data_IF_818609603365
#
_entry.id   IF_818609603365
#
_cell.length_a   1.000
_cell.length_b   1.000
_cell.length_c   1.000
_cell.angle_alpha   90.00
_cell.angle_beta   90.00
_cell.angle_gamma   90.00
#
_symmetry.space_group_name_H-M   'P 1'
#
loop_
_entity.id
_entity.type
_entity.pdbx_description
1 polymer ?
#
# COMPACT_ATOMS: atom_id res chain seq x y z
N UNK A 1 10.09 -23.13 6.99
CA UNK A 1 9.00 -22.71 6.40
C UNK A 1 8.15 -23.26 5.30
N UNK A 2 7.42 -23.72 5.26
CA UNK A 2 6.54 -23.64 3.81
C UNK A 2 5.30 -22.64 4.03
N UNK A 3 5.27 -21.49 3.26
CA UNK A 3 4.56 -20.47 3.02
C UNK A 3 3.59 -20.52 1.95
N UNK A 4 2.48 -19.40 2.07
CA UNK A 4 1.20 -19.69 1.37
C UNK A 4 1.53 -18.02 1.24
N UNK A 5 1.52 -17.34 0.20
CA UNK A 5 0.97 -15.81 0.30
C UNK A 5 -0.73 -15.69 -0.99
N UNK A 6 -1.54 -15.44 -0.01
CA UNK A 6 -2.48 -15.51 -0.64
C UNK A 6 -3.35 -13.84 -1.40
N UNK A 7 -3.37 -13.85 -2.44
CA UNK A 7 -3.42 -12.22 -2.96
C UNK A 7 -4.15 -12.29 -4.06
N UNK A 8 -4.67 -10.94 -4.48
CA UNK A 8 -5.37 -11.10 -5.76
C UNK A 8 -4.14 -10.70 -6.69
N UNK A 9 -3.77 -11.49 -8.23
CA UNK A 9 -2.90 -11.19 -8.87
C UNK A 9 -3.63 -11.50 -10.46
N UNK A 10 -4.28 -11.94 -10.79
CA UNK A 10 -4.97 -11.92 -12.42
C UNK A 10 -3.74 -12.10 -13.14
N UNK A 11 -2.70 -13.03 -12.88
CA UNK A 11 -1.72 -12.67 -13.77
C UNK A 11 -0.35 -11.74 -13.71
N UNK A 12 -1.13 -10.37 -13.20
CA UNK A 12 -0.02 -9.35 -13.06
C UNK A 12 0.96 -9.54 -12.31
N UNK A 13 2.40 -9.59 -12.49
CA UNK A 13 3.32 -9.75 -11.36
C UNK A 13 3.63 -8.29 -11.00
N UNK A 14 3.05 -7.08 -11.09
CA UNK A 14 3.46 -6.19 -10.28
C UNK A 14 2.42 -5.81 -8.83
N UNK A 15 1.53 -7.13 -8.25
CA UNK A 15 0.68 -6.81 -7.60
C UNK A 15 1.42 -7.34 -6.35
N UNK A 16 1.22 -6.56 -5.11
CA UNK A 16 2.33 -6.65 -4.22
C UNK A 16 2.27 -8.51 -3.43
N UNK A 17 1.01 -8.93 -3.54
CA UNK A 17 1.06 -10.62 -3.30
C UNK A 17 2.49 -11.66 -4.11
N UNK A 18 2.48 -11.30 -5.42
CA UNK A 18 3.64 -11.69 -5.84
C UNK A 18 4.62 -11.52 -5.46
N UNK A 19 4.73 -10.09 -5.35
CA UNK A 19 6.38 -9.64 -4.77
C UNK A 19 6.75 -9.71 -3.79
N UNK A 20 5.93 -10.05 -2.62
CA UNK A 20 6.07 -10.81 -1.23
C UNK A 20 6.82 -11.85 -1.38
N UNK A 21 5.76 -12.42 -2.00
CA UNK A 21 5.96 -14.00 -2.44
C UNK A 21 7.29 -13.90 -3.29
N UNK A 22 7.91 -13.56 -4.25
CA UNK A 22 9.30 -13.31 -4.78
C UNK A 22 10.29 -13.36 -4.13
N UNK A 23 10.31 -11.91 -2.79
CA UNK A 23 11.07 -11.65 -1.89
C UNK A 23 11.35 -12.96 -1.02
N UNK A 24 9.95 -13.68 -0.64
CA UNK A 24 10.49 -14.39 0.19
C UNK A 24 11.12 -16.05 -0.36
N UNK A 25 10.92 -15.96 -1.49
CA UNK A 25 11.95 -17.25 -2.47
C UNK A 25 13.30 -16.98 -2.35
N UNK A 26 13.35 -15.44 -2.67
CA UNK A 26 15.00 -14.80 -2.56
C UNK A 26 15.58 -15.24 -1.22
N UNK A 27 14.96 -14.80 -0.07
CA UNK A 27 15.06 -15.37 1.31
C UNK A 27 14.90 -16.97 1.32
N UNK A 28 14.95 -17.94 0.51
CA UNK A 28 15.51 -19.40 0.66
C UNK A 28 13.84 -19.90 1.72
N UNK A 29 12.74 -19.42 1.34
CA UNK A 29 11.92 -19.88 1.92
C UNK A 29 11.09 -20.63 0.89
N UNK A 30 10.55 -21.77 0.92
CA UNK A 30 9.66 -22.20 -0.07
C UNK A 30 7.76 -21.57 -0.02
N UNK A 31 7.83 -20.93 -0.86
CA UNK A 31 6.73 -20.25 -1.57
C UNK A 31 6.00 -20.72 -2.29
N UNK A 32 4.55 -20.77 -2.40
CA UNK A 32 3.27 -20.92 -3.11
C UNK A 32 2.82 -19.63 -3.07
N UNK A 33 2.33 -18.87 -4.06
CA UNK A 33 1.11 -17.76 -4.61
C UNK A 33 0.09 -18.38 -5.17
N UNK A 34 -1.13 -18.10 -4.37
CA UNK A 34 -2.51 -18.21 -4.64
C UNK A 34 -3.24 -17.48 -5.39
N UNK A 35 -3.68 -16.99 -6.30
CA UNK A 35 -4.87 -15.89 -6.41
C UNK A 35 -6.19 -16.38 -5.59
N UNK A 36 -6.88 -15.26 -5.15
CA UNK A 36 -7.94 -15.25 -4.60
C UNK A 36 -9.26 -15.98 -5.45
N UNK A 37 -9.70 -15.49 -6.55
CA UNK A 37 -10.09 -16.22 -7.71
C UNK A 37 -10.18 -17.90 -7.60
N UNK A 38 -9.46 -18.42 -6.81
CA UNK A 38 -9.02 -19.61 -6.85
C UNK A 38 -10.16 -20.69 -6.05
N UNK A 39 -11.04 -21.58 -6.82
CA UNK A 39 -12.00 -22.15 -6.39
C UNK A 39 -10.89 -23.65 -5.45
N UNK A 40 -9.92 -24.01 -5.20
CA UNK A 40 -9.09 -25.22 -4.69
C UNK A 40 -8.11 -24.48 -3.78
N UNK A 41 -8.01 -23.41 -3.02
CA UNK A 41 -6.86 -22.60 -2.28
C UNK A 41 -6.76 -23.39 -1.29
N UNK A 42 -7.97 -24.27 -0.74
CA UNK A 42 -8.16 -25.12 1.23
C UNK A 42 -6.52 -26.20 0.17
N UNK A 43 -7.06 -27.25 -0.67
CA UNK A 43 -6.28 -28.30 -0.92
C UNK A 43 -5.43 -27.99 -1.72
N UNK A 44 -5.15 -27.12 -2.31
CA UNK A 44 -3.41 -26.39 -2.40
C UNK A 44 -2.73 -25.63 -1.07
N UNK A 45 -3.24 -25.40 -0.70
CA UNK A 45 -2.82 -24.79 0.91
C UNK A 45 -2.18 -26.04 1.61
N UNK A 46 -3.02 -27.18 1.91
CA UNK A 46 -2.76 -27.99 2.46
C UNK A 46 -1.81 -29.41 1.77
N UNK A 47 -2.07 -29.27 0.42
CA UNK A 47 -0.95 -29.91 -0.50
C UNK A 47 0.66 -29.90 -0.20
N UNK A 48 0.53 -28.31 0.06
CA UNK A 48 2.02 -27.18 -0.14
C UNK A 48 2.16 -27.73 1.24
N UNK A 49 1.66 -28.11 2.33
CA UNK A 49 1.69 -28.76 3.86
C UNK A 49 2.42 -26.55 4.19
N UNK A 50 1.88 -25.78 4.01
CA UNK A 50 2.17 -24.51 4.69
C UNK A 50 2.17 -24.79 6.17
N UNK A 51 2.97 -23.60 6.58
CA UNK A 51 2.39 -23.48 8.04
C UNK A 51 1.83 -22.64 8.43
N UNK A 52 2.73 -21.35 7.39
CA UNK A 52 1.95 -20.04 7.80
C UNK A 52 1.55 -19.10 5.94
N UNK A 53 0.18 -18.79 6.19
CA UNK A 53 -0.63 -17.76 5.25
C UNK A 53 -0.36 -16.47 5.29
N UNK A 54 -0.05 -15.54 4.57
CA UNK A 54 -0.23 -13.98 4.40
C UNK A 54 -1.31 -14.06 3.51
N UNK A 55 -2.10 -12.96 3.56
CA UNK A 55 -3.40 -12.51 3.25
C UNK A 55 -2.87 -11.10 2.58
N UNK A 56 -2.77 -10.67 1.33
CA UNK A 56 -2.60 -9.20 1.23
C UNK A 56 -3.85 -8.15 1.17
N UNK A 57 -4.87 -8.52 0.72
CA UNK A 57 -6.07 -7.73 0.88
C UNK A 57 -7.02 -8.50 0.70
N UNK A 58 -7.67 -8.80 2.33
CA UNK A 58 -8.96 -9.60 2.78
C UNK A 58 -10.08 -9.03 2.51
N UNK A 59 -10.72 -7.59 1.56
CA UNK A 59 -12.24 -7.09 1.97
C UNK A 59 -12.53 -8.13 1.15
N UNK A 60 -12.61 -8.68 -0.36
CA UNK A 60 -13.30 -8.99 -0.94
C UNK A 60 -13.58 -10.86 -1.13
N UNK A 61 -12.82 -10.92 -0.16
CA UNK A 61 -11.63 -12.55 -0.27
C UNK A 61 -13.02 -13.59 0.44
N UNK A 62 -13.35 -14.53 0.17
CA UNK A 62 -14.29 -15.48 0.83
C UNK A 62 -13.70 -15.71 2.47
N UNK A 63 -14.26 -15.09 3.25
CA UNK A 63 -13.95 -15.73 4.73
C UNK A 63 -13.88 -16.90 5.09
N UNK A 64 -14.80 -17.53 5.13
CA UNK A 64 -15.20 -19.25 5.48
C UNK A 64 -13.85 -20.20 4.72
N UNK A 65 -13.40 -19.48 3.52
CA UNK A 65 -11.96 -20.16 3.28
C UNK A 65 -10.86 -20.22 4.38
N UNK A 66 -10.92 -18.78 4.68
CA UNK A 66 -9.70 -18.32 5.56
C UNK A 66 -10.32 -19.17 7.28
N UNK A 67 -11.73 -19.58 7.69
CA UNK A 67 -11.88 -19.68 8.72
C UNK A 67 -11.36 -21.73 9.02
N UNK A 68 -11.49 -22.54 7.72
CA UNK A 68 -11.42 -23.18 7.54
C UNK A 68 -9.82 -23.47 7.42
N UNK A 69 -8.68 -23.15 7.07
CA UNK A 69 -7.23 -23.22 6.98
C UNK A 69 -7.43 -22.64 8.81
N UNK A 70 -7.62 -21.75 9.32
CA UNK A 70 -7.51 -21.53 11.09
C UNK A 70 -7.30 -23.06 11.55
N UNK A 71 -8.80 -23.65 11.15
CA UNK A 71 -9.75 -24.68 11.87
C UNK A 71 -8.55 -26.00 11.28
N UNK A 72 -7.70 -25.87 10.54
CA UNK A 72 -7.04 -26.68 10.30
C UNK A 72 -5.08 -26.50 10.89
N UNK A 73 -4.85 -25.51 11.86
CA UNK A 73 -4.14 -25.01 12.47
C UNK A 73 -2.66 -24.33 11.70
N UNK A 74 -3.59 -23.67 10.68
CA UNK A 74 -2.70 -22.76 9.49
C UNK A 74 -2.65 -21.74 10.53
N UNK A 75 -1.12 -20.94 10.54
CA UNK A 75 -0.87 -19.48 10.80
C UNK A 75 -1.26 -18.68 9.64
N UNK A 76 -2.57 -17.74 10.62
CA UNK A 76 -2.76 -16.93 9.02
C UNK A 76 -3.02 -15.50 9.70
N UNK A 77 -1.97 -14.55 9.08
CA UNK A 77 -1.99 -13.67 9.19
C UNK A 77 -2.24 -12.45 7.66
N UNK A 78 -2.78 -11.29 8.23
CA UNK A 78 -3.45 -10.15 7.07
C UNK A 78 -2.29 -9.24 7.05
N UNK A 79 -2.27 -8.98 5.95
CA UNK A 79 -1.56 -7.32 6.24
C UNK A 79 -2.48 -6.09 5.87
N UNK A 80 -2.20 -5.36 6.46
CA UNK A 80 -3.70 -4.07 6.51
C UNK A 80 -2.51 -2.94 5.70
N UNK A 81 -2.41 -2.77 4.38
CA UNK A 81 -1.82 -1.69 3.92
C UNK A 81 -2.61 -0.07 3.94
N UNK A 82 -3.83 0.17 4.46
CA UNK A 82 -4.77 0.89 4.16
C UNK A 82 -4.93 1.51 5.58
N UNK A 83 -4.80 3.23 5.29
CA UNK A 83 -5.95 4.20 6.31
C UNK A 83 -7.29 3.81 6.71
N UNK A 84 -7.90 2.60 7.07
CA UNK A 84 -9.08 2.80 7.82
C UNK A 84 -8.55 1.87 8.38
N UNK A 85 -9.87 2.16 9.69
CA UNK A 85 -9.71 1.38 11.02
C UNK A 85 -11.31 0.84 11.21
N UNK A 86 -11.87 -0.11 12.05
CA UNK A 86 -13.01 -0.86 12.22
C UNK A 86 -14.32 0.25 12.92
N UNK A 87 -13.46 1.85 12.76
CA UNK A 87 -14.97 2.76 12.96
C UNK A 87 -14.85 3.65 11.46
N UNK A 88 -14.25 3.63 10.57
CA UNK A 88 -14.63 3.85 9.17
C UNK A 88 -15.30 3.45 7.58
N UNK A 89 -16.08 3.74 7.50
CA UNK A 89 -16.63 3.26 6.19
C UNK A 89 -15.91 3.11 5.22
N UNK A 90 -15.68 2.32 4.81
CA UNK A 90 -16.34 0.78 4.20
C UNK A 90 -15.81 -0.35 5.10
N UNK A 91 -14.47 0.38 6.39
CA UNK A 91 -13.85 -0.74 6.75
C UNK A 91 -14.12 -1.22 7.85
N UNK A 92 -15.77 -0.43 8.87
CA UNK A 92 -16.11 -1.48 9.65
C UNK A 92 -16.93 -2.51 9.47
N UNK A 93 -17.72 -2.67 8.21
CA UNK A 93 -18.20 -3.50 7.97
C UNK A 93 -17.25 -5.38 7.48
N UNK A 94 -16.13 -4.74 7.17
CA UNK A 94 -15.20 -5.98 6.98
C UNK A 94 -14.40 -6.09 8.03
N UNK A 95 -14.48 -5.61 8.76
CA UNK A 95 -13.35 -5.64 10.00
C UNK A 95 -14.53 -6.60 11.13
N UNK A 96 -15.58 -6.51 11.27
CA UNK A 96 -16.75 -7.07 11.70
C UNK A 96 -16.33 -8.72 10.98
N UNK A 97 -16.34 -8.85 9.63
CA UNK A 97 -15.73 -10.44 9.29
C UNK A 97 -14.97 -11.06 9.69
N UNK A 98 -13.87 -10.08 9.86
CA UNK A 98 -12.57 -10.80 9.94
C UNK A 98 -12.08 -11.57 11.54
N UNK A 99 -13.56 -11.00 12.11
CA UNK A 99 -13.15 -10.81 13.78
C UNK A 99 -12.60 -12.44 14.09
N UNK A 100 -12.08 -12.39 15.02
CA UNK A 100 -11.24 -14.34 15.22
C UNK A 100 -10.67 -15.07 14.14
N UNK A 101 -10.57 -14.31 12.84
CA UNK A 101 -10.13 -15.42 11.28
C UNK A 101 -8.05 -15.01 11.54
N UNK A 102 -8.03 -14.35 12.03
CA UNK A 102 -6.51 -14.08 11.46
C UNK A 102 -5.26 -14.08 13.01
N UNK A 103 -4.52 -14.64 13.34
CA UNK A 103 -3.70 -14.82 14.20
C UNK A 103 -2.98 -13.57 14.03
N UNK A 104 -2.56 -13.28 13.84
CA UNK A 104 -1.29 -11.98 13.31
C UNK A 104 -2.79 -10.79 12.14
N UNK A 105 -2.50 -9.59 12.88
CA UNK A 105 -3.01 -8.05 11.96
C UNK A 105 -1.38 -7.30 11.73
N UNK A 106 -1.42 -7.23 10.70
CA UNK A 106 -0.05 -6.18 10.60
C UNK A 106 -0.24 -4.78 10.20
N UNK A 107 -0.28 -3.71 10.58
CA UNK A 107 -0.46 -2.78 9.85
C UNK A 107 -0.06 -1.58 10.03
N UNK A 108 0.16 -0.92 8.87
CA UNK A 108 1.08 0.24 8.77
C UNK A 108 1.17 1.66 9.35
N UNK A 109 0.20 1.82 9.87
CA UNK A 109 -0.78 3.16 10.55
C UNK A 109 -0.59 2.40 12.29
N UNK A 110 0.13 3.35 12.80
CA UNK A 110 0.73 2.80 14.60
C UNK A 110 -0.66 3.12 15.04
N UNK A 111 -1.21 4.67 14.72
CA UNK A 111 -2.86 4.74 15.52
C UNK A 111 -3.52 3.90 15.35
N UNK A 112 -4.30 2.98 14.89
CA UNK A 112 -5.02 1.86 14.24
C UNK A 112 -4.87 0.54 15.06
N UNK A 113 -3.67 0.27 15.29
CA UNK A 113 -3.21 -0.73 16.31
C UNK A 113 -3.91 -0.47 17.49
N UNK A 114 -3.89 0.40 18.44
CA UNK A 114 -5.20 -0.27 19.58
C UNK A 114 -6.35 -0.29 19.06
N UNK A 115 -7.19 -0.33 18.24
CA UNK A 115 -8.35 -0.33 17.73
C UNK A 115 -8.73 -1.84 17.40
N UNK A 116 -8.07 -2.50 16.91
CA UNK A 116 -7.52 -3.83 16.21
C UNK A 116 -7.72 -5.20 17.27
N UNK A 117 -7.56 -4.77 18.41
CA UNK A 117 -6.67 -5.74 19.47
C UNK A 117 -7.82 -6.97 19.62
N UNK A 118 -9.25 -6.34 18.96
CA UNK A 118 -9.84 -7.35 19.39
C UNK A 118 -10.45 -8.04 18.34
N UNK A 119 -9.75 -8.26 17.33
CA UNK A 119 -9.78 -8.53 15.90
C UNK A 119 -8.91 -10.17 15.56
N UNK A 120 -7.92 -10.11 16.41
CA UNK A 120 -7.20 -11.44 16.75
C UNK A 120 -6.18 -11.44 17.17
N UNK A 121 -5.62 -12.47 17.44
CA UNK A 121 -4.68 -13.15 18.50
C UNK A 121 -3.71 -12.47 18.79
N UNK A 122 -3.02 -11.63 18.15
CA UNK A 122 -2.02 -10.26 17.71
C UNK A 122 -2.06 -9.34 16.88
N UNK A 123 -1.71 -8.24 17.14
CA UNK A 123 -1.68 -6.90 16.06
C UNK A 123 -0.38 -6.32 16.45
N UNK A 124 0.57 -6.13 15.34
CA UNK A 124 1.29 -5.20 15.30
C UNK A 124 1.22 -4.06 14.28
N UNK A 125 2.24 -3.22 14.90
CA UNK A 125 2.75 -1.89 13.73
C UNK A 125 4.04 -2.69 12.83
N UNK A 126 3.87 -2.50 11.26
CA UNK A 126 4.67 -2.74 10.89
C UNK A 126 5.00 -0.97 10.26
N UNK A 127 6.48 -0.58 10.61
CA UNK A 127 6.79 0.75 10.36
C UNK A 127 7.37 0.39 8.46
N UNK A 128 6.95 -0.38 7.81
CA UNK A 128 7.44 -0.90 6.76
C UNK A 128 6.42 -1.44 5.60
N UNK A 129 5.90 -0.50 4.54
CA UNK A 129 4.90 -0.62 3.37
C UNK A 129 5.82 -2.00 2.77
N UNK A 130 5.01 -3.34 2.53
CA UNK A 130 5.86 -4.11 1.56
C UNK A 130 5.15 -3.88 0.07
N UNK A 131 6.15 -3.14 -0.62
CA UNK A 131 6.26 -2.61 -1.71
C UNK A 131 7.47 -2.74 -2.33
N UNK A 132 7.92 -3.82 -2.59
CA UNK A 132 9.36 -4.02 -3.14
C UNK A 132 9.82 -3.06 -4.34
N UNK A 133 9.01 -2.69 -5.17
CA UNK A 133 9.15 -1.81 -6.46
C UNK A 133 10.25 -0.71 -6.29
N UNK A 134 10.58 0.02 -4.62
CA UNK A 134 11.76 0.40 -4.56
C UNK A 134 13.28 0.42 -5.29
N UNK A 135 13.63 -1.19 -4.93
CA UNK A 135 14.57 -1.11 -4.69
C UNK A 135 15.47 -1.57 -5.99
N UNK A 136 14.57 -1.50 -7.23
CA UNK A 136 14.64 -1.43 -8.62
C UNK A 136 15.06 -0.12 -8.94
N UNK A 137 14.72 0.63 -9.01
CA UNK A 137 14.83 2.38 -9.06
C UNK A 137 16.68 2.26 -9.82
N UNK A 138 17.00 1.91 -11.36
CA UNK A 138 18.52 2.08 -11.65
C UNK A 138 18.50 3.50 -12.60
N UNK A 139 17.91 4.59 -12.48
CA UNK A 139 17.90 6.04 -12.66
C UNK A 139 18.98 6.47 -11.89
N UNK A 140 19.96 7.33 -12.33
CA UNK A 140 20.53 8.02 -11.55
C UNK A 140 20.62 8.90 -10.72
N UNK A 141 21.07 8.92 -9.58
CA UNK A 141 20.60 9.89 -8.51
C UNK A 141 21.19 11.49 -9.18
N UNK A 142 19.86 12.94 -9.03
CA UNK A 142 20.42 13.78 -9.60
C UNK A 142 20.31 14.17 -11.22
N UNK A 143 19.76 13.75 -11.52
CA UNK A 143 19.13 14.31 -13.14
C UNK A 143 17.64 14.76 -12.46
N UNK A 144 17.68 15.57 -11.65
CA UNK A 144 16.38 15.97 -11.47
C UNK A 144 15.71 16.80 -13.00
N UNK A 145 14.05 16.35 -13.44
CA UNK A 145 13.73 17.19 -14.26
C UNK A 145 12.70 18.43 -13.84
N UNK A 146 12.42 18.41 -12.48
CA UNK A 146 11.70 19.57 -12.04
C UNK A 146 11.73 19.40 -10.24
N UNK A 147 11.41 20.44 -9.36
CA UNK A 147 11.81 20.80 -8.33
C UNK A 147 10.71 19.72 -7.50
N UNK A 148 9.78 19.78 -7.47
CA UNK A 148 8.75 18.94 -6.60
C UNK A 148 7.85 18.16 -6.94
N UNK A 149 7.98 17.26 -6.74
CA UNK A 149 7.04 16.03 -6.95
C UNK A 149 5.89 15.38 -6.14
N UNK A 150 4.44 15.32 -6.45
CA UNK A 150 3.93 14.64 -5.53
C UNK A 150 2.74 13.63 -6.15
N UNK A 151 2.92 12.19 -5.92
CA UNK A 151 2.37 11.06 -6.92
C UNK A 151 0.93 11.29 -5.47
N UNK A 152 -0.36 11.74 -5.61
CA UNK A 152 -1.39 11.74 -5.22
C UNK A 152 -2.33 12.64 -5.19
N UNK A 153 -3.65 12.09 -5.23
CA UNK A 153 -4.52 13.75 -5.40
C UNK A 153 -4.61 14.58 -4.57
N UNK A 154 -4.77 16.16 -5.15
CA UNK A 154 -4.99 17.13 -3.93
C UNK A 154 -6.41 16.96 -2.99
N UNK A 155 -6.88 15.80 -2.96
CA UNK A 155 -8.31 15.38 -2.30
C UNK A 155 -8.42 16.15 -1.02
N UNK A 156 -9.35 16.75 -0.66
CA UNK A 156 -9.76 17.56 0.33
C UNK A 156 -10.14 16.67 1.53
N UNK A 157 -10.67 15.78 0.98
CA UNK A 157 -11.29 14.57 2.15
C UNK A 157 -10.52 13.75 2.81
N UNK A 158 -9.02 13.89 2.07
CA UNK A 158 -8.20 13.37 2.81
C UNK A 158 -6.90 14.30 3.55
N UNK A 159 -6.60 15.28 2.74
CA UNK A 159 -6.17 16.33 3.70
C UNK A 159 -5.98 17.42 3.12
N UNK A 160 -6.77 18.53 4.46
CA UNK A 160 -6.72 19.66 4.31
C UNK A 160 -5.89 20.60 3.75
N UNK A 161 -4.61 20.58 4.04
CA UNK A 161 -3.44 21.14 3.24
C UNK A 161 -2.77 20.65 1.91
N UNK A 162 -3.28 19.95 1.15
CA UNK A 162 -2.70 18.91 0.11
C UNK A 162 -2.48 20.18 -1.17
N UNK A 163 -4.16 20.42 -1.10
CA UNK A 163 -4.19 21.49 -2.17
C UNK A 163 -3.35 22.98 -2.19
N UNK A 164 -3.48 23.54 -0.53
CA UNK A 164 -3.22 24.57 -0.42
C UNK A 164 -1.43 24.79 -0.75
N UNK A 165 -0.97 23.70 -0.10
CA UNK A 165 0.69 23.22 0.05
C UNK A 165 1.19 23.23 -1.25
N UNK A 166 0.27 22.45 -2.52
CA UNK A 166 0.72 22.92 -3.55
C UNK A 166 0.34 23.87 -4.66
N UNK A 167 -0.67 24.55 -4.34
CA UNK A 167 -0.63 25.87 -4.98
C UNK A 167 -0.10 27.32 -4.31
N UNK A 168 0.62 26.86 -3.81
CA UNK A 168 1.84 27.99 -3.12
C UNK A 168 3.14 27.85 -3.58
N UNK A 169 3.29 26.61 -3.67
CA UNK A 169 4.52 26.26 -4.32
C UNK A 169 5.00 26.63 -5.77
N UNK A 170 3.37 26.57 -6.43
CA UNK A 170 3.16 26.68 -7.56
C UNK A 170 3.87 28.55 -7.82
N UNK A 171 2.48 29.26 -7.11
CA UNK A 171 2.70 30.68 -7.33
C UNK A 171 4.13 31.13 -6.63
N UNK A 172 4.98 30.32 -5.89
CA UNK A 172 6.84 31.16 -5.29
C UNK A 172 6.73 30.71 -6.63
N UNK A 173 6.81 29.76 -7.64
CA UNK A 173 7.79 29.36 -8.89
C UNK A 173 8.64 28.64 -8.81
N UNK A 174 8.17 26.92 -7.96
CA UNK A 174 8.36 25.95 -7.97
C UNK A 174 8.08 25.37 -9.45
N UNK A 175 9.05 24.10 -10.00
CA UNK A 175 8.40 23.36 -11.10
C UNK A 175 7.91 22.21 -10.10
N UNK A 176 6.77 22.16 -10.28
CA UNK A 176 5.85 20.94 -9.44
C UNK A 176 5.21 20.14 -10.39
N UNK A 177 5.37 18.78 -10.06
CA UNK A 177 4.54 18.14 -10.79
C UNK A 177 3.89 17.15 -9.83
N UNK A 178 2.58 16.95 -10.09
CA UNK A 178 1.49 16.09 -9.71
C UNK A 178 1.42 15.02 -10.49
N UNK A 179 1.31 13.99 -9.71
CA UNK A 179 0.57 12.41 -10.82
C UNK A 179 -0.12 11.77 -10.01
N UNK A 180 -1.07 10.97 -10.50
CA UNK A 180 -1.92 10.53 -10.03
C UNK A 180 -3.30 9.96 -11.24
N UNK A 181 -3.99 8.60 -10.83
CA UNK A 181 -4.84 8.31 -11.80
C UNK A 181 -6.11 9.29 -11.52
N UNK A 182 -6.53 10.03 -12.89
CA UNK A 182 -7.86 10.83 -13.34
C UNK A 182 -8.99 10.46 -12.46
N UNK A 183 -9.32 8.89 -12.56
CA UNK A 183 -10.43 8.21 -11.77
C UNK A 183 -10.63 8.63 -10.31
N UNK A 184 -9.68 9.33 -9.55
CA UNK A 184 -9.69 9.33 -8.59
C UNK A 184 -9.77 11.14 -8.24
N UNK A 185 -9.39 11.57 -8.54
CA UNK A 185 -9.39 12.72 -8.28
C UNK A 185 -9.22 14.04 -10.03
N UNK A 186 -9.98 13.43 -10.93
CA UNK A 186 -10.04 14.28 -12.28
C UNK A 186 -10.75 15.59 -12.10
N UNK A 187 -11.81 14.99 -11.18
CA UNK A 187 -12.48 16.36 -11.13
C UNK A 187 -11.72 17.74 -10.06
N UNK A 188 -10.61 17.78 -9.70
CA UNK A 188 -9.77 18.56 -8.93
C UNK A 188 -8.64 19.05 -10.45
N UNK A 189 -8.40 18.44 -11.17
CA UNK A 189 -7.71 18.82 -12.22
C UNK A 189 -7.86 20.55 -12.46
N UNK A 190 -8.49 21.14 -12.07
CA UNK A 190 -8.80 22.75 -12.53
C UNK A 190 -8.36 23.58 -11.48
N UNK A 191 -7.79 22.61 -10.77
CA UNK A 191 -7.52 23.65 -9.75
C UNK A 191 -6.00 23.81 -9.54
N UNK A 192 -5.04 22.98 -10.48
CA UNK A 192 -3.78 22.74 -10.64
C UNK A 192 -3.62 23.06 -11.98
N UNK A 193 -2.85 23.95 -12.62
CA UNK A 193 -2.76 24.30 -13.73
C UNK A 193 -1.88 23.17 -14.86
N UNK A 194 -3.22 22.91 -15.92
CA UNK A 194 -2.79 21.81 -16.53
C UNK A 194 -1.71 21.10 -16.95
N UNK A 195 -0.57 22.45 -17.33
CA UNK A 195 0.73 21.39 -17.03
C UNK A 195 1.97 21.35 -16.10
N UNK A 196 1.17 21.12 -15.01
CA UNK A 196 2.11 20.95 -13.96
C UNK A 196 1.32 19.04 -13.41
N UNK A 197 0.74 18.91 -14.51
CA UNK A 197 -0.37 17.56 -14.25
C UNK A 197 1.10 16.63 -14.86
N UNK A 198 1.55 15.24 -14.33
CA UNK A 198 2.17 14.32 -15.19
C UNK A 198 1.27 13.65 -15.91
N UNK A 199 1.04 14.04 -17.24
CA UNK A 199 0.09 13.32 -18.05
C UNK A 199 0.03 12.24 -18.49
N UNK A 200 1.08 11.18 -18.25
CA UNK A 200 1.19 10.26 -19.06
C UNK A 200 0.20 8.89 -18.04
N UNK A 201 -0.90 9.44 -17.30
CA UNK A 201 -1.76 7.97 -16.88
C UNK A 201 -1.68 7.90 -15.35
N UNK A 202 -2.21 6.79 -14.75
CA UNK A 202 -1.96 6.27 -13.54
C UNK A 202 -0.46 5.30 -13.54
N UNK A 203 0.23 5.93 -12.69
CA UNK A 203 1.71 5.60 -12.61
C UNK A 203 1.62 4.47 -11.44
N UNK A 204 2.06 3.25 -12.06
CA UNK A 204 2.01 2.14 -11.21
C UNK A 204 3.44 1.38 -10.68
N UNK A 205 3.75 1.31 -10.23
CA UNK A 205 4.68 0.47 -9.18
C UNK A 205 6.22 1.04 -9.60
N UNK A 206 6.96 0.82 -10.55
CA UNK A 206 8.42 0.82 -11.00
C UNK A 206 8.23 2.62 -11.78
N UNK A 207 7.33 2.73 -11.94
CA UNK A 207 7.05 4.58 -12.63
C UNK A 207 6.64 5.55 -12.20
N UNK A 208 6.31 5.26 -10.69
CA UNK A 208 6.04 5.83 -9.28
C UNK A 208 7.52 6.30 -8.92
N UNK A 209 8.38 5.27 -8.98
CA UNK A 209 9.79 5.10 -8.21
C UNK A 209 10.59 6.15 -9.24
N UNK A 210 10.45 5.93 -10.95
CA UNK A 210 11.04 7.18 -12.03
C UNK A 210 10.34 7.88 -11.65
N UNK A 211 9.10 8.39 -11.20
CA UNK A 211 8.81 9.94 -11.13
C UNK A 211 9.68 10.29 -10.30
N UNK A 212 9.65 9.80 -8.81
CA UNK A 212 10.48 10.57 -7.88
C UNK A 212 11.81 11.02 -7.84
N UNK A 213 12.33 9.99 -8.74
CA UNK A 213 14.30 9.63 -8.97
C UNK A 213 14.04 11.05 -10.20
N UNK A 214 13.26 11.54 -10.85
CA UNK A 214 13.34 13.16 -11.53
C UNK A 214 12.96 14.10 -10.35
N UNK A 215 12.61 13.98 -9.57
CA UNK A 215 11.83 14.95 -8.39
C UNK A 215 13.10 15.22 -7.84
N UNK A 216 13.42 16.75 -7.18
CA UNK A 216 14.77 17.20 -6.42
C UNK A 216 13.82 16.78 -5.17
N UNK A 217 12.40 17.33 -4.53
CA UNK A 217 12.08 16.91 -3.33
C UNK A 217 10.64 16.12 -3.74
N UNK A 218 10.35 14.94 -3.20
CA UNK A 218 9.42 14.39 -2.79
C UNK A 218 8.72 14.82 -1.63
N UNK A 219 7.53 14.84 -1.92
CA UNK A 219 6.22 15.49 -0.63
C UNK A 219 5.22 13.92 -0.45
N UNK A 220 5.20 14.13 0.49
CA UNK A 220 4.12 13.38 1.31
C UNK A 220 3.40 13.76 2.25
N UNK A 221 2.12 13.51 1.87
CA UNK A 221 0.92 14.03 3.04
C UNK A 221 0.31 13.14 3.96
N UNK A 222 0.48 13.06 5.21
CA UNK A 222 -0.43 12.29 5.90
C UNK A 222 -1.69 12.63 5.83
N UNK A 223 -2.54 11.84 6.31
CA UNK A 223 -4.38 12.40 6.43
C UNK A 223 -4.12 12.81 7.57
N UNK A 224 -4.42 14.04 7.49
CA UNK A 224 -5.03 15.14 8.05
C UNK A 224 -6.25 15.01 9.02
N UNK A 225 -7.18 14.12 8.26
CA UNK A 225 -8.36 14.26 8.74
C UNK A 225 -9.38 13.35 9.97
N UNK A 226 -8.35 12.07 9.95
CA UNK A 226 -8.49 11.59 10.87
C UNK A 226 -7.12 11.36 11.45
N UNK A 227 -6.85 11.37 13.47
CA UNK A 227 -6.02 11.49 14.16
C UNK A 227 -5.10 10.03 14.43
N UNK A 228 -5.67 8.93 13.86
CA UNK A 228 -5.27 7.72 13.90
C UNK A 228 -4.24 7.58 12.59
N UNK A 229 -4.27 8.50 11.65
CA UNK A 229 -3.15 8.38 10.22
C UNK A 229 -1.87 8.89 10.95
N UNK A 230 -1.80 9.87 11.73
CA UNK A 230 -0.69 10.48 11.99
C UNK A 230 0.59 9.92 12.12
N UNK A 231 0.83 8.64 12.07
CA UNK A 231 1.87 8.06 12.39
C UNK A 231 1.66 6.62 10.79
N UNK A 232 1.09 7.21 9.47
CA UNK A 232 0.90 6.05 8.74
C UNK A 232 2.33 5.92 7.99
N UNK A 233 2.69 4.82 7.68
CA UNK A 233 4.12 4.54 6.84
C UNK A 233 3.20 4.30 5.27
N UNK A 234 3.08 5.47 4.29
CA UNK A 234 2.74 5.70 3.04
C UNK A 234 3.91 5.33 2.46
N UNK A 235 3.40 4.00 0.99
CA UNK A 235 4.01 3.90 0.24
C UNK A 235 4.94 4.90 -0.35
N UNK A 236 4.77 5.85 -0.74
CA UNK A 236 5.45 7.22 -1.06
C UNK A 236 6.30 7.58 -0.45
N UNK A 237 6.72 7.88 1.31
CA UNK A 237 7.62 7.32 1.45
C UNK A 237 8.88 6.93 1.32
N UNK A 238 8.76 5.53 1.47
CA UNK A 238 10.01 4.55 0.31
C UNK A 238 10.12 4.75 -1.10
N UNK A 239 8.85 5.15 -1.72
CA UNK A 239 9.35 5.82 -3.04
C UNK A 239 10.28 6.94 -3.56
N UNK A 240 9.98 8.15 -2.40
CA UNK A 240 10.63 9.12 -2.58
C UNK A 240 11.92 8.79 -1.94
N UNK A 241 12.27 8.06 -0.95
CA UNK A 241 13.78 8.35 -0.39
C UNK A 241 14.48 7.03 -0.88
N UNK A 242 13.83 5.51 -1.78
CA UNK A 242 14.36 4.78 -1.84
C UNK A 242 14.75 5.15 -3.69
N UNK A 243 14.22 6.14 -3.93
CA UNK A 243 14.34 6.77 -5.75
C UNK A 243 15.41 8.16 -5.10
N UNK A 244 16.12 8.67 -3.80
CA UNK A 244 17.07 9.09 -4.02
C UNK A 244 16.72 10.80 -3.92
N UNK A 245 14.90 10.58 -3.59
CA UNK A 245 14.38 11.90 -3.60
C UNK A 245 14.84 12.56 -1.84
N UNK A 246 14.44 14.14 -1.58
CA UNK A 246 14.45 14.33 -0.72
C UNK A 246 13.10 14.75 -0.23
N UNK A 247 12.58 13.76 1.32
CA UNK A 247 11.31 13.61 1.43
C UNK A 247 10.99 14.96 2.40
N UNK A 248 10.01 15.32 1.91
CA UNK A 248 9.60 16.23 3.08
C UNK A 248 7.70 15.73 3.24
N UNK A 249 7.74 15.67 4.71
CA UNK A 249 6.57 15.00 5.37
C UNK A 249 5.85 15.71 6.03
#
# INVERSE_FOLDING_TARGET
MRITVIGYHNGDASQNGVRIAQSWTMQRHNVQMLDFGEDDIIEKVLKHRSEFCLVTQGRTFDHSILKELRSKGIFLAQWIPDEYGPNDPPGGLWFAKIKGIYNLLMCETRGIVPLLKDYADEVIWIPQFFDTRYHWCTERRGQYSFDVGFLGGPNPAQSSIRLKFLTQLIKDGCDVQVGGGDFFWGHLRSEIPPNKYFSDGMLIGGEMAKFYSRARIGLNFINDKLPQYELAVSNRILKTVGSGGFLLT
#
